data_IF_567044564686
#
_entry.id   IF_567044564686
#
_cell.length_a   1.000
_cell.length_b   1.000
_cell.length_c   1.000
_cell.angle_alpha   90.00
_cell.angle_beta   90.00
_cell.angle_gamma   90.00
#
_symmetry.space_group_name_H-M   'P 1'
#
loop_
_entity.id
_entity.type
_entity.pdbx_description
1 polymer ?
#
# COMPACT_ATOMS: atom_id res chain seq x y z
N UNK A 1 -16.68 0.34 42.68
CA UNK A 1 -17.20 -0.27 41.65
C UNK A 1 -17.12 0.29 40.28
N UNK A 2 -17.79 1.62 40.23
CA UNK A 2 -18.71 2.46 38.67
C UNK A 2 -17.26 2.73 38.10
N UNK A 3 -16.65 2.97 38.40
CA UNK A 3 -15.24 3.51 37.70
C UNK A 3 -13.97 2.98 37.13
N UNK A 4 -14.26 1.42 37.13
CA UNK A 4 -13.53 0.44 36.39
C UNK A 4 -14.40 0.26 34.91
N UNK A 5 -15.42 -0.28 35.57
CA UNK A 5 -17.02 -0.32 34.58
C UNK A 5 -16.94 1.09 33.06
N UNK A 6 -16.57 2.01 33.43
CA UNK A 6 -16.73 3.32 32.41
C UNK A 6 -15.49 3.13 31.36
N UNK A 7 -14.31 3.06 32.64
CA UNK A 7 -13.02 3.38 31.84
C UNK A 7 -12.97 2.26 30.58
N UNK A 8 -13.68 0.09 31.13
CA UNK A 8 -13.66 -0.61 30.29
C UNK A 8 -14.51 -0.16 28.94
N UNK A 9 -15.76 -0.29 29.57
CA UNK A 9 -16.84 0.56 28.39
C UNK A 9 -15.52 1.62 27.29
N UNK A 10 -15.44 2.47 27.76
CA UNK A 10 -14.63 3.88 27.21
C UNK A 10 -14.00 2.81 26.05
N UNK A 11 -12.82 2.06 26.74
CA UNK A 11 -11.63 1.54 26.06
C UNK A 11 -12.01 0.69 24.79
N UNK A 12 -13.46 -0.21 25.17
CA UNK A 12 -13.66 -1.23 23.98
C UNK A 12 -14.31 -0.33 22.91
N UNK A 13 -14.99 1.43 23.10
CA UNK A 13 -15.57 1.95 22.22
C UNK A 13 -14.45 2.65 21.55
N UNK A 14 -13.65 3.33 21.91
CA UNK A 14 -12.36 3.48 21.17
C UNK A 14 -11.64 2.58 20.22
N UNK A 15 -11.56 1.23 20.98
CA UNK A 15 -10.82 -0.19 19.97
C UNK A 15 -11.32 -0.51 18.88
N UNK A 16 -13.13 -0.12 18.93
CA UNK A 16 -13.89 -0.53 17.90
C UNK A 16 -13.72 0.93 17.13
N UNK A 17 -13.53 1.88 17.41
CA UNK A 17 -13.81 3.09 16.29
C UNK A 17 -13.00 3.12 15.53
N UNK A 18 -11.56 2.63 16.26
CA UNK A 18 -9.54 2.58 15.78
C UNK A 18 -10.07 1.41 14.44
N UNK A 19 -10.43 0.20 15.28
CA UNK A 19 -10.88 -0.47 14.17
C UNK A 19 -11.68 -0.64 12.76
N UNK A 20 -12.37 0.34 13.17
CA UNK A 20 -13.49 1.20 12.26
C UNK A 20 -12.09 1.78 10.97
N UNK A 21 -12.38 2.91 11.73
CA UNK A 21 -11.25 3.85 11.00
C UNK A 21 -9.89 2.88 10.01
N UNK A 22 -9.59 1.98 10.55
CA UNK A 22 -8.34 1.19 10.10
C UNK A 22 -8.82 0.55 8.49
N UNK A 23 -9.68 -0.23 8.89
CA UNK A 23 -10.25 -1.07 7.94
C UNK A 23 -10.60 -0.37 6.59
N UNK A 24 -11.20 0.95 6.69
CA UNK A 24 -11.90 2.07 6.05
C UNK A 24 -10.46 2.51 5.13
N UNK A 25 -9.71 2.91 5.99
CA UNK A 25 -8.11 3.00 5.62
C UNK A 25 -7.58 2.12 4.67
N UNK A 26 -8.05 1.05 4.75
CA UNK A 26 -7.54 -0.54 4.29
C UNK A 26 -7.98 -0.82 2.87
N UNK A 27 -9.19 -0.02 2.06
CA UNK A 27 -9.90 -0.29 1.14
C UNK A 27 -9.40 -0.70 0.36
N UNK A 28 -8.44 0.71 -0.16
CA UNK A 28 -7.72 0.59 -1.48
C UNK A 28 -6.92 -1.22 -1.61
N UNK A 29 -5.60 -1.60 -0.45
CA UNK A 29 -5.30 -2.66 -0.07
C UNK A 29 -5.95 -3.80 -0.38
N UNK A 30 -6.96 -3.93 0.40
CA UNK A 30 -7.61 -4.87 0.52
C UNK A 30 -8.53 -5.23 -1.21
N UNK A 31 -8.98 -4.03 -1.86
CA UNK A 31 -9.34 -4.81 -3.14
C UNK A 31 -8.62 -4.67 -3.87
N UNK A 32 -6.59 -4.49 -3.97
CA UNK A 32 -6.20 -4.76 -4.62
C UNK A 32 -5.45 -5.92 -4.38
N UNK A 33 -4.88 -6.56 -3.15
CA UNK A 33 -5.39 -7.79 -2.48
C UNK A 33 -6.41 -8.94 -3.06
N UNK A 34 -7.77 -8.46 -3.15
CA UNK A 34 -8.74 -9.42 -3.80
C UNK A 34 -8.59 -9.25 -5.35
N UNK A 35 -8.27 -8.42 -5.96
CA UNK A 35 -7.87 -8.77 -7.20
C UNK A 35 -6.95 -9.50 -7.61
N UNK A 36 -5.69 -9.82 -6.92
CA UNK A 36 -4.51 -10.62 -6.58
C UNK A 36 -5.06 -12.17 -6.50
N UNK A 37 -5.98 -12.27 -5.28
CA UNK A 37 -6.86 -13.08 -5.29
C UNK A 37 -7.22 -13.64 -6.35
N UNK A 38 -8.15 -12.90 -7.03
CA UNK A 38 -9.34 -13.82 -7.89
C UNK A 38 -8.52 -13.64 -9.12
N UNK A 39 -7.37 -13.21 -9.55
CA UNK A 39 -6.76 -13.70 -10.98
C UNK A 39 -6.00 -15.08 -10.62
N UNK A 40 -6.02 -15.55 -9.62
CA UNK A 40 -5.64 -16.96 -9.74
C UNK A 40 -6.70 -18.05 -10.17
N UNK A 41 -7.64 -17.66 -10.01
CA UNK A 41 -8.65 -18.59 -10.01
C UNK A 41 -9.55 -18.29 -11.39
N UNK A 42 -9.23 -17.13 -12.26
CA UNK A 42 -10.13 -16.55 -13.12
C UNK A 42 -9.37 -16.64 -14.19
N UNK A 43 -9.73 -17.25 -16.06
CA UNK A 43 -9.20 -17.14 -17.04
C UNK A 43 -9.24 -16.05 -17.79
N UNK A 44 -8.28 -15.34 -17.68
CA UNK A 44 -7.89 -14.02 -18.44
C UNK A 44 -7.68 -13.56 -19.54
N UNK A 45 -7.76 -13.04 -20.62
CA UNK A 45 -7.72 -13.02 -22.22
C UNK A 45 -6.31 -12.16 -22.88
N UNK A 46 -5.76 -11.71 -21.57
CA UNK A 46 -4.74 -11.36 -20.96
C UNK A 46 -3.74 -12.57 -20.03
N UNK A 47 -2.45 -11.74 -20.54
CA UNK A 47 -1.10 -12.41 -19.00
C UNK A 47 -1.37 -11.95 -18.29
N UNK A 48 -1.44 -12.27 -16.81
CA UNK A 48 -1.82 -12.27 -15.66
C UNK A 48 -1.72 -10.65 -14.43
N UNK A 49 0.03 -10.77 -15.20
CA UNK A 49 0.53 -9.72 -14.69
C UNK A 49 0.13 -8.17 -15.47
N UNK A 50 -0.31 -7.98 -16.16
CA UNK A 50 -0.66 -7.59 -16.94
C UNK A 50 -2.32 -6.58 -17.13
N UNK A 51 -2.72 -7.37 -16.67
CA UNK A 51 -4.77 -7.77 -16.22
C UNK A 51 -4.44 -7.10 -14.99
N UNK A 52 -3.37 -7.69 -13.85
CA UNK A 52 -3.58 -6.79 -12.29
C UNK A 52 -2.57 -5.34 -12.73
N UNK A 53 -2.27 -5.05 -13.55
CA UNK A 53 -1.71 -3.81 -14.04
C UNK A 53 -2.58 -3.16 -14.53
N UNK A 54 -3.40 -3.33 -15.22
CA UNK A 54 -4.71 -2.44 -15.89
C UNK A 54 -5.70 -2.22 -14.82
N UNK A 55 -6.38 -3.22 -13.55
CA UNK A 55 -7.00 -3.33 -12.67
C UNK A 55 -6.46 -2.53 -11.77
N UNK A 56 -5.42 -2.79 -11.18
CA UNK A 56 -4.32 -1.26 -10.17
C UNK A 56 -4.72 0.36 -10.88
N UNK A 57 -4.48 0.34 -11.89
CA UNK A 57 -4.90 1.59 -13.03
C UNK A 57 -6.33 2.15 -12.33
N UNK A 58 -7.21 0.90 -12.79
CA UNK A 58 -8.60 1.24 -12.45
C UNK A 58 -9.14 1.40 -11.50
N UNK A 59 -8.58 0.90 -10.22
CA UNK A 59 -8.72 0.85 -8.99
C UNK A 59 -8.17 2.18 -8.75
N UNK A 60 -7.24 2.60 -8.77
CA UNK A 60 -6.67 3.74 -8.52
C UNK A 60 -7.61 5.51 -8.88
N UNK A 61 -7.78 4.76 -10.56
CA UNK A 61 -8.64 5.61 -11.04
C UNK A 61 -10.15 5.42 -10.64
N UNK A 62 -10.68 4.48 -10.19
CA UNK A 62 -12.02 4.61 -9.53
C UNK A 62 -12.14 5.40 -7.79
N UNK A 63 -11.00 5.15 -7.51
CA UNK A 63 -11.14 5.55 -5.75
C UNK A 63 -11.05 7.55 -5.81
N UNK A 64 -9.98 7.75 -7.08
CA UNK A 64 -10.41 9.23 -7.39
C UNK A 64 -11.60 9.72 -7.70
N UNK A 65 -12.30 8.95 -8.68
CA UNK A 65 -13.48 9.64 -9.25
C UNK A 65 -14.92 9.25 -7.88
N UNK A 66 -14.67 8.24 -7.37
CA UNK A 66 -15.46 8.20 -5.70
C UNK A 66 -15.16 9.01 -4.74
N UNK A 67 -14.10 10.28 -4.88
CA UNK A 67 -14.01 10.80 -4.08
C UNK A 67 -12.86 10.12 -2.47
N UNK A 68 -12.67 8.85 -2.86
CA UNK A 68 -11.89 8.27 -1.60
C UNK A 68 -10.37 8.56 -1.63
N UNK A 69 -9.66 9.22 -2.71
CA UNK A 69 -8.24 9.46 -2.65
C UNK A 69 -8.47 10.56 -3.46
N UNK A 70 -7.77 11.78 -3.52
CA UNK A 70 -7.67 12.95 -3.28
C UNK A 70 -6.49 12.78 -4.58
N UNK A 71 -6.40 14.22 -5.38
CA UNK A 71 -5.00 14.05 -6.16
C UNK A 71 -3.80 13.98 -5.51
N UNK A 72 -3.65 14.96 -4.58
CA UNK A 72 -2.08 14.17 -4.16
C UNK A 72 -1.92 13.31 -3.21
N UNK A 73 -3.19 12.32 -3.05
CA UNK A 73 -2.88 10.68 -2.66
C UNK A 73 -2.03 10.10 -3.74
N UNK A 74 -3.39 10.52 -5.02
CA UNK A 74 -2.92 9.51 -6.22
C UNK A 74 -1.16 9.94 -6.67
N UNK A 75 -0.29 11.23 -6.29
CA UNK A 75 0.62 11.14 -6.41
C UNK A 75 1.09 10.58 -5.56
N UNK A 76 1.17 10.68 -3.68
CA UNK A 76 2.02 9.70 -3.43
C UNK A 76 1.86 8.13 -3.67
N UNK A 77 0.60 8.01 -4.36
CA UNK A 77 0.12 6.48 -4.60
C UNK A 77 1.39 5.97 -6.33
N UNK A 78 1.53 6.97 -6.80
CA UNK A 78 2.64 7.59 -7.85
C UNK A 78 3.76 6.91 -7.09
N UNK A 79 3.83 7.97 -6.66
CA UNK A 79 5.68 7.88 -6.05
C UNK A 79 6.08 6.34 -5.25
N UNK A 80 5.14 5.76 -4.14
CA UNK A 80 5.22 4.54 -3.73
C UNK A 80 5.40 3.38 -4.81
N UNK A 81 4.51 3.53 -6.11
CA UNK A 81 4.37 3.24 -6.91
C UNK A 81 6.21 2.96 -7.59
N UNK A 82 6.65 3.77 -8.21
CA UNK A 82 8.12 4.15 -8.59
C UNK A 82 9.06 3.45 -7.72
N UNK A 83 9.32 3.75 -6.46
CA UNK A 83 9.81 3.16 -5.16
C UNK A 83 9.50 1.64 -5.34
N UNK A 84 8.51 0.97 -5.40
CA UNK A 84 8.09 -0.22 -5.29
C UNK A 84 8.72 -0.77 -5.91
N UNK A 85 8.72 -0.53 -7.67
CA UNK A 85 9.51 -1.22 -8.38
C UNK A 85 10.90 -0.96 -8.59
N UNK A 86 11.21 0.23 -8.11
CA UNK A 86 13.33 0.25 -8.06
C UNK A 86 12.99 -1.03 -7.39
N UNK A 87 12.61 -1.22 -5.79
CA UNK A 87 13.10 -1.98 -5.04
C UNK A 87 12.98 -3.49 -5.73
N UNK A 88 11.70 -3.84 -6.47
CA UNK A 88 11.40 -5.47 -6.68
C UNK A 88 12.52 -5.62 -8.39
N UNK A 89 13.06 -4.27 -8.59
CA UNK A 89 14.01 -4.79 -9.27
C UNK A 89 15.45 -4.78 -8.81
N UNK A 90 15.60 -4.17 -7.79
CA UNK A 90 16.63 -4.25 -7.08
C UNK A 90 16.80 -6.21 -6.72
N UNK A 91 15.82 -6.53 -5.87
CA UNK A 91 15.18 -7.85 -5.01
C UNK A 91 15.76 -8.87 -6.10
N UNK A 92 15.25 -8.51 -7.44
CA UNK A 92 15.28 -9.89 -8.93
C UNK A 92 16.62 -9.47 -9.67
N UNK A 93 17.33 -8.56 -9.80
CA UNK A 93 18.91 -8.58 -9.73
C UNK A 93 19.89 -9.25 -9.01
N UNK A 94 19.66 -9.13 -7.82
CA UNK A 94 20.43 -9.82 -6.69
C UNK A 94 19.64 -11.42 -6.78
N UNK A 95 18.53 -11.77 -7.55
CA UNK A 95 17.96 -13.32 -7.57
C UNK A 95 17.44 -13.10 -5.78
N UNK A 96 17.33 -12.65 -5.30
CA UNK A 96 16.57 -12.95 -3.59
C UNK A 96 14.80 -13.06 -4.11
N UNK A 97 14.32 -12.78 -5.36
CA UNK A 97 13.16 -12.49 -6.04
C UNK A 97 12.81 -12.76 -7.06
N UNK A 98 11.66 -13.64 -7.51
CA UNK A 98 11.28 -13.83 -9.03
C UNK A 98 10.08 -13.57 -9.93
N UNK A 99 9.57 -13.25 -10.70
CA UNK A 99 8.13 -12.77 -10.82
C UNK A 99 7.99 -14.30 -11.92
N UNK A 100 7.67 -15.54 -12.10
CA UNK A 100 7.59 -16.12 -12.75
C UNK A 100 6.55 -16.45 -14.13
N UNK A 101 5.27 -15.70 -13.73
CA UNK A 101 4.24 -15.31 -14.24
C UNK A 101 4.56 -14.60 -15.87
N UNK A 102 3.87 -14.82 -17.00
CA UNK A 102 4.12 -13.95 -17.89
C UNK A 102 3.72 -12.26 -17.82
N UNK A 103 3.91 -11.27 -18.77
CA UNK A 103 3.73 -10.10 -19.07
C UNK A 103 4.47 -9.52 -19.97
N UNK A 104 3.57 -8.67 -21.00
CA UNK A 104 3.94 -7.82 -21.91
C UNK A 104 4.87 -6.10 -21.17
N UNK A 105 4.29 -6.45 -19.74
CA UNK A 105 4.76 -5.24 -19.33
C UNK A 105 5.45 -5.64 -18.11
N UNK A 106 6.58 -6.60 -19.06
CA UNK A 106 7.57 -6.91 -17.71
C UNK A 106 8.99 -6.16 -17.87
N UNK A 107 9.77 -5.63 -17.09
CA UNK A 107 11.13 -4.57 -17.08
C UNK A 107 11.76 -5.66 -16.65
N UNK A 108 12.93 -5.69 -17.22
CA UNK A 108 14.29 -6.10 -16.78
C UNK A 108 13.44 -7.68 -15.58
N UNK A 109 12.79 -8.73 -15.49
CA UNK A 109 12.17 -9.47 -15.12
C UNK A 109 11.16 -8.68 -14.05
N UNK A 110 10.90 -7.74 -14.01
CA UNK A 110 9.84 -7.20 -12.68
C UNK A 110 8.22 -7.04 -13.80
N UNK A 111 7.25 -7.33 -13.54
CA UNK A 111 5.95 -6.90 -14.07
C UNK A 111 5.66 -5.24 -13.43
N UNK A 112 5.00 -4.26 -14.42
CA UNK A 112 5.08 -3.41 -13.62
C UNK A 112 3.83 -3.03 -12.60
N UNK A 113 2.98 -3.97 -12.53
CA UNK A 113 2.02 -4.04 -11.86
C UNK A 113 2.83 -4.16 -9.84
N UNK A 114 3.85 -4.88 -9.83
CA UNK A 114 4.57 -5.32 -8.54
C UNK A 114 4.71 -3.79 -7.77
N UNK A 115 4.85 -2.37 -8.26
CA UNK A 115 4.94 -1.59 -7.65
C UNK A 115 3.74 -0.89 -6.97
N UNK A 116 2.50 -1.39 -7.27
CA UNK A 116 1.49 -1.61 -6.83
C UNK A 116 0.94 -1.87 -5.46
N UNK A 117 1.89 -2.83 -5.04
CA UNK A 117 1.95 -3.46 -3.74
C UNK A 117 2.31 -2.38 -2.49
N UNK A 118 3.46 -1.83 -3.28
CA UNK A 118 4.25 -0.34 -2.07
C UNK A 118 3.00 0.80 -2.41
N UNK A 119 2.41 0.68 -3.43
CA UNK A 119 1.64 1.40 -3.69
C UNK A 119 0.34 1.89 -2.84
N UNK A 120 0.38 0.38 -2.84
CA UNK A 120 -1.22 0.20 -1.84
C UNK A 120 -1.09 0.86 -0.38
N UNK A 121 0.43 0.24 0.49
CA UNK A 121 0.94 0.75 1.66
C UNK A 121 0.91 2.61 1.76
N UNK A 122 1.19 2.81 0.46
CA UNK A 122 1.30 4.55 0.14
C UNK A 122 0.00 5.27 0.49
N UNK A 123 -1.11 4.17 -0.25
CA UNK A 123 -2.69 5.00 -0.27
C UNK A 123 -3.11 4.37 1.23
N UNK A 124 -3.10 3.32 1.99
CA UNK A 124 -3.44 2.84 3.64
C UNK A 124 -2.50 4.02 4.66
N UNK A 125 -1.26 4.45 4.69
CA UNK A 125 -0.83 5.58 5.20
C UNK A 125 -1.46 7.08 4.55
N UNK A 126 -1.69 7.75 3.30
CA UNK A 126 -2.46 8.79 3.26
C UNK A 126 -4.05 8.54 4.37
N UNK A 127 -4.76 7.41 3.99
CA UNK A 127 -6.18 7.47 4.49
C UNK A 127 -5.93 6.68 5.85
N UNK A 128 -5.22 6.49 6.52
CA UNK A 128 -4.86 6.23 8.24
C UNK A 128 -4.70 7.85 8.93
N UNK A 129 -3.26 8.36 8.26
CA UNK A 129 -3.28 10.03 8.67
C UNK A 129 -4.48 11.06 8.28
N UNK A 130 -4.77 11.23 7.20
CA UNK A 130 -6.19 11.84 6.96
C UNK A 130 -7.60 11.46 7.83
N UNK A 131 -7.65 10.27 8.37
CA UNK A 131 -8.61 10.06 9.04
C UNK A 131 -8.02 10.07 10.62
N UNK A 132 -7.34 9.34 11.07
CA UNK A 132 -6.86 10.24 12.46
C UNK A 132 -6.31 11.28 12.79
N UNK A 133 -6.15 12.11 11.82
CA UNK A 133 -5.31 13.41 12.21
C UNK A 133 -4.62 13.42 12.70
N UNK A 134 -3.31 12.68 12.09
CA UNK A 134 -2.14 12.49 12.25
C UNK A 134 -1.72 13.60 12.10
N UNK A 135 -0.50 13.87 13.30
CA UNK A 135 0.71 14.66 13.24
C UNK A 135 2.10 14.22 13.88
N UNK A 136 3.17 14.73 12.75
CA UNK A 136 4.60 14.37 13.49
C UNK A 136 5.08 15.54 14.40
N UNK A 137 5.30 15.63 15.59
CA UNK A 137 5.83 16.20 16.47
C UNK A 137 7.10 16.07 16.59
N UNK A 138 8.26 17.21 16.63
CA UNK A 138 9.92 16.79 17.41
C UNK A 138 10.35 15.42 16.58
N UNK A 139 9.93 15.88 14.98
CA UNK A 139 10.77 14.57 13.91
C UNK A 139 12.47 15.40 14.11
N UNK A 140 13.03 14.33 13.98
CA UNK A 140 14.89 14.76 14.23
C UNK A 140 15.07 14.38 12.99
N UNK A 141 15.07 14.90 11.89
CA UNK A 141 15.16 14.68 10.70
C UNK A 141 16.36 13.84 9.93
N UNK A 142 17.60 14.80 10.44
CA UNK A 142 19.15 14.35 10.27
C UNK A 142 19.37 13.20 11.13
N UNK A 143 19.45 13.03 12.47
CA UNK A 143 19.14 12.02 13.10
C UNK A 143 18.63 10.63 12.72
N UNK A 144 17.47 10.27 12.31
CA UNK A 144 16.59 9.81 11.55
C UNK A 144 17.60 9.47 10.24
N UNK A 145 17.65 10.57 9.47
CA UNK A 145 18.06 9.64 8.18
C UNK A 145 20.13 9.36 8.23
N UNK A 146 20.37 9.64 9.16
CA UNK A 146 22.11 9.10 9.66
C UNK A 146 21.73 7.74 10.41
N UNK A 147 20.71 7.40 10.81
CA UNK A 147 20.52 5.99 11.10
C UNK A 147 19.96 5.30 9.89
N UNK A 148 19.12 5.40 9.07
CA UNK A 148 18.50 5.06 7.94
C UNK A 148 19.58 4.84 6.92
N UNK A 149 20.28 5.54 6.23
CA UNK A 149 21.22 5.23 5.53
C UNK A 149 21.85 3.86 5.65
N UNK A 150 22.95 3.67 6.76
CA UNK A 150 23.42 2.51 6.78
C UNK A 150 22.33 1.05 6.85
N UNK A 151 21.60 1.45 7.56
CA UNK A 151 20.42 0.21 7.55
C UNK A 151 19.62 -0.18 6.14
N UNK A 152 19.53 0.85 5.40
CA UNK A 152 18.96 0.54 3.65
C UNK A 152 20.47 0.10 2.77
N UNK A 153 22.01 0.52 3.30
CA UNK A 153 22.86 0.22 3.01
C UNK A 153 23.48 -1.32 3.33
N UNK A 154 22.43 -1.54 4.13
CA UNK A 154 22.93 -2.99 4.81
C UNK A 154 21.90 -4.33 4.12
N UNK A 155 21.11 -4.02 3.29
CA UNK A 155 20.50 -4.87 2.16
C UNK A 155 20.69 -4.78 0.90
#
# INVERSE_FOLDING_TARGET
MSGQASRIVFGCVQLLRFGGLQLVSCLFPAALFAGLAVSKYVDLPIARYDALLVYCLLLTFGFWVVRLETWREIAVIFGFHLVGLALELFKVQVGSWQYPGDAVTKFAGVPLFAGFMYAAVGSYICQAWRRFDLRVSGYRPLLTTVLAVPIYANF
#
